data_IF_326830107864
#
_entry.id   IF_326830107864
#
_cell.length_a   1.000
_cell.length_b   1.000
_cell.length_c   1.000
_cell.angle_alpha   90.00
_cell.angle_beta   90.00
_cell.angle_gamma   90.00
#
_symmetry.space_group_name_H-M   'P 1'
#
loop_
_entity.id
_entity.type
_entity.pdbx_description
1 polymer ?
#
# COMPACT_ATOMS: atom_id res chain seq x y z
N UNK A 1 1.69 -3.68 6.10
CA UNK A 1 1.28 -4.89 5.55
C UNK A 1 1.64 -4.00 3.96
N UNK A 2 1.62 -3.37 3.79
CA UNK A 2 1.79 -2.47 2.30
C UNK A 2 3.31 -2.78 1.90
N UNK A 3 4.31 -3.02 2.83
CA UNK A 3 5.66 -2.61 2.31
C UNK A 3 5.83 -4.43 1.90
N UNK A 4 5.31 -5.26 2.52
CA UNK A 4 5.65 -6.54 2.67
C UNK A 4 4.69 -7.18 1.03
N UNK A 5 3.52 -6.49 1.40
CA UNK A 5 3.24 -6.87 -0.57
C UNK A 5 3.73 -6.04 -1.83
N UNK A 6 4.28 -5.23 -1.66
CA UNK A 6 5.48 -4.15 -2.35
C UNK A 6 6.62 -5.50 -2.55
N UNK A 7 7.09 -6.10 -1.99
CA UNK A 7 8.01 -6.72 -1.66
C UNK A 7 7.81 -7.94 -2.10
N UNK A 8 6.38 -8.55 -1.88
CA UNK A 8 6.03 -10.09 -2.58
C UNK A 8 5.95 -9.75 -4.23
N UNK A 9 5.23 -8.63 -4.54
CA UNK A 9 5.09 -8.45 -6.20
C UNK A 9 6.61 -7.73 -6.99
N UNK A 10 8.03 -8.20 -6.06
CA UNK A 10 9.23 -7.79 -6.37
C UNK A 10 9.32 -5.95 -6.48
N UNK A 11 8.63 -5.18 -5.96
CA UNK A 11 8.92 -3.97 -5.83
C UNK A 11 10.43 -3.67 -4.72
N UNK A 12 11.34 -2.85 -4.81
CA UNK A 12 12.64 -2.82 -3.91
C UNK A 12 11.87 -1.02 -3.17
N UNK A 13 13.26 -0.49 -2.99
CA UNK A 13 13.67 0.56 -2.51
C UNK A 13 12.67 2.00 -2.51
N UNK A 14 12.81 2.19 -3.93
CA UNK A 14 11.54 3.25 -4.67
C UNK A 14 10.63 2.95 -4.45
N UNK A 15 10.31 1.73 -4.81
CA UNK A 15 8.65 1.76 -4.94
C UNK A 15 8.42 1.77 -3.43
N UNK A 16 8.86 1.12 -2.57
CA UNK A 16 8.58 1.24 -0.42
C UNK A 16 8.47 2.72 -0.21
N UNK A 17 9.27 3.68 -0.71
CA UNK A 17 9.34 4.79 -0.41
C UNK A 17 8.34 6.15 -1.59
N UNK A 18 7.76 5.35 -2.82
CA UNK A 18 6.57 5.73 -3.29
C UNK A 18 5.64 5.94 -2.32
N UNK A 19 5.48 4.33 -2.22
CA UNK A 19 4.47 4.28 -1.04
C UNK A 19 3.81 5.05 -0.09
N UNK A 20 5.13 5.50 0.70
CA UNK A 20 5.11 6.67 1.58
C UNK A 20 4.54 7.66 1.42
N UNK A 21 5.57 8.03 0.37
CA UNK A 21 5.13 9.26 -0.04
C UNK A 21 3.94 9.74 -0.20
N UNK A 22 3.48 8.41 -1.41
CA UNK A 22 1.60 8.56 -1.68
C UNK A 22 0.43 8.59 -0.69
N UNK A 23 1.05 8.24 0.29
CA UNK A 23 0.45 8.19 2.07
C UNK A 23 0.05 9.42 2.28
N UNK A 24 1.47 10.23 2.14
CA UNK A 24 1.59 11.60 2.89
C UNK A 24 0.83 12.27 2.28
N UNK A 25 0.81 12.36 0.71
CA UNK A 25 0.17 13.23 -0.32
C UNK A 25 -1.48 13.11 -0.49
N UNK A 26 -1.60 11.72 0.01
CA UNK A 26 -2.92 10.52 -0.19
C UNK A 26 -4.03 11.78 1.05
N UNK A 27 -3.01 12.06 2.18
CA UNK A 27 -3.79 12.58 3.07
C UNK A 27 -4.32 13.83 2.86
N UNK A 28 -4.08 14.55 1.73
CA UNK A 28 -4.92 15.95 1.57
C UNK A 28 -5.80 15.45 0.50
N UNK A 29 -6.01 14.62 -0.01
CA UNK A 29 -6.97 14.52 -0.88
C UNK A 29 -8.26 13.47 -0.59
N UNK A 30 -8.71 13.43 0.54
CA UNK A 30 -9.79 12.86 1.14
C UNK A 30 -9.37 11.63 1.14
N UNK A 31 -10.70 10.85 1.08
CA UNK A 31 -10.27 8.99 1.77
C UNK A 31 -9.79 8.22 0.61
N UNK A 32 -10.12 8.93 -0.69
CA UNK A 32 -10.22 8.40 -2.04
C UNK A 32 -8.46 8.59 -2.17
N UNK A 33 -8.00 9.68 -1.36
CA UNK A 33 -6.43 9.62 -1.79
C UNK A 33 -5.53 8.97 -1.16
N UNK A 34 -6.08 8.34 0.18
CA UNK A 34 -5.10 7.69 0.78
C UNK A 34 -5.41 6.47 0.16
N UNK A 35 -6.11 5.67 -0.74
CA UNK A 35 -5.53 4.62 -1.42
C UNK A 35 -5.27 4.60 -2.54
N UNK A 36 -5.85 5.79 -3.45
CA UNK A 36 -4.86 5.92 -4.86
C UNK A 36 -3.14 6.23 -4.58
N UNK A 37 -3.26 7.53 -3.37
CA UNK A 37 -2.14 7.87 -3.16
C UNK A 37 -0.97 6.83 -3.29
N UNK A 38 -1.10 5.54 -2.18
CA UNK A 38 -0.09 4.50 -2.28
C UNK A 38 -0.34 3.55 -3.52
N UNK A 39 -1.21 3.28 -3.76
CA UNK A 39 -0.83 2.68 -5.49
C UNK A 39 0.09 3.59 -6.62
N UNK A 40 -0.70 5.24 -6.40
CA UNK A 40 0.44 6.31 -7.62
C UNK A 40 1.39 6.37 -7.27
N UNK A 41 1.77 6.13 -5.90
CA UNK A 41 3.00 6.20 -5.34
C UNK A 41 4.49 4.91 -5.34
N UNK A 42 3.45 3.75 -5.31
CA UNK A 42 4.53 2.34 -5.41
C UNK A 42 4.41 2.31 -7.28
N UNK A 43 3.68 3.04 -7.69
CA UNK A 43 3.52 2.76 -9.82
C UNK A 43 4.92 3.49 -9.70
N UNK A 44 5.06 4.41 -9.35
CA UNK A 44 6.05 6.04 -9.71
C UNK A 44 7.55 5.31 -9.36
N UNK A 45 7.28 4.96 -8.22
CA UNK A 45 8.34 4.25 -7.28
C UNK A 45 8.89 3.16 -7.76
N UNK A 46 7.82 2.07 -8.10
CA UNK A 46 8.51 0.57 -9.14
C UNK A 46 9.00 1.19 -10.38
N UNK A 47 8.41 1.66 -11.35
CA UNK A 47 8.88 2.46 -12.46
C UNK A 47 10.43 3.30 -12.37
N UNK A 48 10.14 4.05 -11.67
CA UNK A 48 11.94 4.43 -11.22
C UNK A 48 12.71 3.52 -10.82
N UNK A 49 12.63 2.15 -10.09
CA UNK A 49 13.52 1.25 -10.28
C UNK A 49 13.86 0.01 -11.15
N UNK A 50 12.57 -0.15 -11.98
CA UNK A 50 12.26 -0.75 -13.01
C UNK A 50 12.06 -0.24 -14.07
N UNK A 51 12.41 0.10 -15.05
CA UNK A 51 11.58 0.67 -16.29
C UNK A 51 11.10 -0.09 -17.35
N UNK A 52 9.90 -1.25 -16.39
CA UNK A 52 8.84 -1.83 -16.96
C UNK A 52 7.97 -1.93 -16.31
N UNK A 53 6.70 -1.18 -17.36
CA UNK A 53 5.39 -0.67 -16.88
C UNK A 53 4.62 -2.22 -16.29
N UNK A 54 4.72 -3.15 -16.97
CA UNK A 54 3.98 -4.45 -16.65
C UNK A 54 4.59 -4.83 -14.95
N UNK A 55 6.00 -4.76 -14.71
CA UNK A 55 6.43 -4.97 -12.93
C UNK A 55 5.50 -4.21 -12.27
N UNK A 56 5.88 -2.97 -12.91
CA UNK A 56 5.32 -1.74 -11.96
C UNK A 56 4.09 -1.99 -11.66
N UNK A 57 3.37 -2.14 -12.32
CA UNK A 57 1.81 -2.40 -12.30
C UNK A 57 1.76 -3.63 -11.16
N UNK A 58 2.14 -4.81 -11.34
CA UNK A 58 2.28 -5.71 -10.12
C UNK A 58 2.86 -5.59 -8.87
N UNK A 59 3.36 -4.54 -9.07
CA UNK A 59 4.22 -3.96 -7.69
C UNK A 59 3.38 -3.24 -6.49
N UNK A 60 2.79 -2.32 -7.68
CA UNK A 60 1.39 -1.44 -6.92
C UNK A 60 -0.21 -2.43 -6.88
N UNK A 61 -0.44 -3.46 -7.29
CA UNK A 61 -1.44 -4.25 -6.72
C UNK A 61 -0.82 -4.47 -5.79
N UNK A 62 0.20 -5.11 -5.46
CA UNK A 62 0.89 -5.18 -4.35
C UNK A 62 1.01 -4.83 -3.12
N UNK A 63 1.18 -3.15 -3.19
CA UNK A 63 0.57 -2.38 -2.36
C UNK A 63 -1.19 -1.67 -1.85
N UNK A 64 -1.77 -2.48 -3.07
CA UNK A 64 -3.34 -2.18 -2.45
C UNK A 64 -3.65 -3.31 -2.32
N UNK A 65 -2.85 -4.79 -2.02
CA UNK A 65 -3.51 -5.97 -1.42
C UNK A 65 -2.59 -6.12 0.17
N UNK A 66 -1.49 -5.16 0.25
CA UNK A 66 -1.24 -4.82 1.46
C UNK A 66 -1.99 -4.13 2.20
N UNK A 67 -2.45 -2.56 1.30
CA UNK A 67 -3.25 -1.36 1.94
C UNK A 67 -4.52 -2.87 2.73
N UNK A 68 -5.62 -2.96 1.92
CA UNK A 68 -6.80 -4.22 2.37
C UNK A 68 -6.62 -4.60 3.59
N UNK A 69 -5.46 -5.83 2.91
CA UNK A 69 -5.04 -6.28 4.22
C UNK A 69 -4.76 -6.17 5.04
N UNK A 70 -3.77 -4.81 5.50
CA UNK A 70 -3.68 -3.96 6.66
C UNK A 70 -5.21 -3.54 7.44
N UNK A 71 -6.17 -3.35 6.79
CA UNK A 71 -7.61 -2.63 6.95
C UNK A 71 -8.22 -3.88 7.72
N UNK A 72 -8.38 -5.21 6.57
CA UNK A 72 -9.21 -6.26 6.79
C UNK A 72 -8.40 -6.84 8.31
N UNK A 73 -6.88 -6.73 8.53
CA UNK A 73 -6.72 -7.04 9.99
C UNK A 73 -6.46 -6.05 11.02
N UNK A 74 -6.78 -4.88 10.88
CA UNK A 74 -7.02 -4.07 11.56
C UNK A 74 -8.70 -4.02 12.62
N UNK A 75 -10.00 -4.46 11.31
CA UNK A 75 -11.12 -4.95 11.85
C UNK A 75 -11.15 -6.04 12.16
N UNK A 76 -10.59 -7.39 12.33
CA UNK A 76 -10.47 -8.35 12.85
C UNK A 76 -9.82 -8.00 14.71
N UNK A 77 -8.80 -7.29 14.44
CA UNK A 77 -8.20 -6.90 15.75
C UNK A 77 -9.21 -6.46 16.66
N UNK A 78 -9.79 -5.06 16.06
CA UNK A 78 -10.81 -4.46 16.80
C UNK A 78 -12.45 -5.07 17.26
N UNK A 79 -12.77 -6.36 16.51
CA UNK A 79 -13.89 -7.47 16.76
C UNK A 79 -13.20 -8.46 17.90
N UNK A 80 -12.35 -8.62 17.89
CA UNK A 80 -11.85 -9.44 18.79
C UNK A 80 -11.79 -8.78 20.34
N UNK A 81 -11.39 -7.56 20.40
CA UNK A 81 -11.16 -7.03 21.39
C UNK A 81 -12.51 -6.64 22.06
N UNK A 82 -13.29 -6.17 21.16
CA UNK A 82 -14.54 -5.81 21.57
C UNK A 82 -15.18 -6.75 21.96
N UNK A 83 -15.21 -8.05 21.26
CA UNK A 83 -16.15 -9.52 22.35
C UNK A 83 -15.28 -9.92 23.44
N UNK A 84 -13.95 -9.29 24.06
CA UNK A 84 -13.16 -9.46 25.35
C UNK A 84 -13.73 -8.21 26.28
N UNK A 85 -14.41 -7.70 25.82
CA UNK A 85 -14.96 -6.33 27.27
C UNK A 85 -16.16 -6.34 27.31
N UNK A 86 -17.02 -7.72 26.92
CA UNK A 86 -18.38 -8.33 27.64
C UNK A 86 -17.90 -9.46 28.47
#
# INVERSE_FOLDING_TARGET
MQIKGVKYFGGGKYAERGVLIGIIFGLFFSPIGIIIGPLLGSFIGAKLEKNDFVSSLKISIGALIGFFGGIIAKLIYVFLQFTSQF
#
